data_IF_181110211362
#
_entry.id   IF_181110211362
#
_cell.length_a   1.000
_cell.length_b   1.000
_cell.length_c   1.000
_cell.angle_alpha   90.00
_cell.angle_beta   90.00
_cell.angle_gamma   90.00
#
_symmetry.space_group_name_H-M   'P 1'
#
loop_
_entity.id
_entity.type
_entity.pdbx_description
1 polymer ?
#
# COMPACT_ATOMS: atom_id res chain seq x y z
N UNK A 1 12.81 -12.21 3.49
CA UNK A 1 11.73 -11.66 3.87
C UNK A 1 11.06 -10.10 3.99
N UNK A 2 10.91 -9.48 3.09
CA UNK A 2 10.91 -8.28 3.50
C UNK A 2 9.47 -7.57 3.57
N UNK A 3 9.73 -6.46 4.73
CA UNK A 3 8.47 -5.98 5.14
C UNK A 3 8.06 -5.23 3.76
N UNK A 4 6.81 -5.34 4.43
CA UNK A 4 6.08 -4.04 3.40
C UNK A 4 6.13 -2.74 3.25
N UNK A 5 6.74 -2.32 4.30
CA UNK A 5 7.63 -1.01 4.71
C UNK A 5 8.62 -0.71 3.89
N UNK A 6 9.64 -1.51 3.59
CA UNK A 6 10.79 -1.75 2.45
C UNK A 6 10.30 -1.76 1.54
N UNK A 7 9.30 -2.42 1.13
CA UNK A 7 8.85 -2.42 -0.09
C UNK A 7 8.19 -0.92 -0.70
N UNK A 8 7.84 -0.33 0.28
CA UNK A 8 7.06 0.72 0.08
C UNK A 8 8.43 2.01 -0.17
N UNK A 9 9.48 1.62 0.66
CA UNK A 9 10.72 2.45 0.57
C UNK A 9 11.17 2.34 -0.68
N UNK A 10 11.20 0.77 -1.22
CA UNK A 10 11.68 0.44 -2.71
C UNK A 10 11.44 1.27 -3.59
N UNK A 11 9.55 0.72 -3.53
CA UNK A 11 8.63 1.46 -4.52
C UNK A 11 9.42 3.40 -4.54
N UNK A 12 9.81 4.01 -3.42
CA UNK A 12 10.24 5.62 -3.82
C UNK A 12 8.86 6.11 -3.09
N UNK A 13 8.15 5.57 -1.88
CA UNK A 13 6.93 5.84 -1.91
C UNK A 13 7.32 6.07 0.30
N UNK A 14 6.52 7.05 0.36
CA UNK A 14 7.03 7.59 2.16
C UNK A 14 5.84 6.17 2.83
N UNK A 15 6.82 5.62 3.52
CA UNK A 15 5.92 4.32 4.40
C UNK A 15 4.91 5.03 5.32
N UNK A 16 5.13 6.17 5.57
CA UNK A 16 4.27 6.22 6.95
C UNK A 16 2.56 6.76 6.26
N UNK A 17 2.79 7.22 4.90
CA UNK A 17 1.53 7.95 4.18
C UNK A 17 1.18 6.45 3.62
N UNK A 18 1.73 5.58 3.03
CA UNK A 18 1.87 4.81 2.54
C UNK A 18 0.96 3.95 3.45
N UNK A 19 1.35 3.73 4.51
CA UNK A 19 0.47 2.61 5.77
C UNK A 19 -1.44 3.64 5.94
N UNK A 20 -1.01 5.20 6.10
CA UNK A 20 -2.09 5.63 6.36
C UNK A 20 -3.13 5.35 5.71
N UNK A 21 -2.82 5.72 4.39
CA UNK A 21 -3.67 5.65 3.26
C UNK A 21 -4.33 3.98 3.01
N UNK A 22 -3.49 2.91 3.63
CA UNK A 22 -3.71 2.04 3.53
C UNK A 22 -4.89 1.13 5.03
N UNK A 23 -4.54 2.16 5.89
CA UNK A 23 -5.45 2.12 6.86
C UNK A 23 -6.89 3.16 6.77
N UNK A 24 -7.28 3.82 6.15
CA UNK A 24 -8.18 4.34 5.42
C UNK A 24 -9.07 3.79 4.65
N UNK A 25 -8.67 3.41 3.15
CA UNK A 25 -8.87 2.69 2.25
C UNK A 25 -9.53 1.13 2.47
N UNK A 26 -8.42 0.46 3.35
CA UNK A 26 -8.93 -0.85 3.74
C UNK A 26 -9.91 -1.55 4.25
N UNK A 27 -10.55 -0.11 5.02
CA UNK A 27 -12.44 -0.46 5.47
C UNK A 27 -12.97 -0.66 4.41
N UNK A 28 -13.03 0.50 3.45
CA UNK A 28 -13.87 0.35 2.00
C UNK A 28 -13.64 -0.40 1.06
N UNK A 29 -12.17 -1.68 1.36
CA UNK A 29 -12.02 -2.49 0.00
C UNK A 29 -12.91 -3.99 0.55
N UNK A 30 -13.58 -4.13 -0.45
CA UNK A 30 -15.08 -5.28 -0.38
C UNK A 30 -14.47 -6.78 -1.37
N UNK A 31 -13.36 -6.16 -2.76
CA UNK A 31 -12.76 -7.16 -3.44
C UNK A 31 -11.13 -7.37 -3.19
N UNK A 32 -10.87 -8.37 -3.63
CA UNK A 32 -9.20 -8.79 -2.91
C UNK A 32 -8.14 -8.12 -4.39
N UNK A 33 -9.08 -7.55 -5.73
CA UNK A 33 -8.39 -6.56 -6.82
C UNK A 33 -8.31 -5.42 -5.87
N UNK A 34 -8.89 -4.70 -5.42
CA UNK A 34 -9.05 -3.56 -4.43
C UNK A 34 -7.69 -3.48 -3.65
N UNK A 35 -8.01 -4.41 -3.23
CA UNK A 35 -6.70 -4.93 -1.98
C UNK A 35 -5.68 -4.56 -2.69
N UNK A 36 -5.30 -5.60 -3.84
CA UNK A 36 -3.78 -5.49 -4.75
C UNK A 36 -3.72 -4.00 -5.30
N UNK A 37 -4.47 -3.37 -5.53
CA UNK A 37 -4.58 -1.90 -5.91
C UNK A 37 -3.64 -1.41 -4.71
N UNK A 38 -4.17 -1.38 -3.56
CA UNK A 38 -3.48 -0.76 -2.42
C UNK A 38 -1.64 -1.45 -2.27
N UNK A 39 -1.84 -2.72 -3.23
CA UNK A 39 -0.06 -2.69 -2.79
C UNK A 39 1.00 -1.82 -3.70
N UNK A 40 2.06 -1.76 -2.71
CA UNK A 40 3.26 -0.87 -2.66
C UNK A 40 3.79 -0.68 -4.46
N UNK A 41 3.45 -1.44 -5.06
CA UNK A 41 4.05 -1.48 -6.59
C UNK A 41 2.67 -0.91 -8.03
N UNK A 42 1.33 -1.09 -6.99
CA UNK A 42 0.52 -0.18 -8.08
C UNK A 42 -0.03 0.92 -7.22
N UNK A 43 0.67 1.55 -6.38
CA UNK A 43 1.03 3.01 -6.11
C UNK A 43 1.53 3.38 -7.17
N UNK A 44 1.09 3.79 -8.19
CA UNK A 44 2.13 5.27 -8.96
C UNK A 44 1.90 6.57 -8.20
N UNK A 45 3.28 6.86 -7.84
CA UNK A 45 3.42 8.37 -7.53
C UNK A 45 3.57 9.11 -8.73
#
# INVERSE_FOLDING_TARGET
MYSLIETAKANGLNPYEYLQNIFKELPNVNDVEQVEALLPWNIKV
#
